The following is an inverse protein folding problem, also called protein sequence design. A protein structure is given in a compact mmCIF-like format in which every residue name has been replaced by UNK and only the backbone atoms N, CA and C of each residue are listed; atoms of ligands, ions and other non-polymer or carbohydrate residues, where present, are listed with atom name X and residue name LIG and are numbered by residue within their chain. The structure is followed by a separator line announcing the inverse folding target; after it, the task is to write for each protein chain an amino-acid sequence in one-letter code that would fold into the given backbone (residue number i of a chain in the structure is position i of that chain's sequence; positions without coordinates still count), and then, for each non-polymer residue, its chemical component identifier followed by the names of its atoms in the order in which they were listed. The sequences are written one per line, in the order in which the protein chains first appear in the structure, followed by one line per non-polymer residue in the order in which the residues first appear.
data_IF_467732698363
#
_entry.id   IF_467732698363
#
_cell.length_a   1.000
_cell.length_b   1.000
_cell.length_c   1.000
_cell.angle_alpha   90.00
_cell.angle_beta   90.00
_cell.angle_gamma   90.00
#
_symmetry.space_group_name_H-M   'P 1'
#
loop_
_entity.id
_entity.type
_entity.pdbx_description
1 polymer ?
#
# COMPACT_ATOMS: atom_id res chain seq x y z
N UNK A 1 23.35 -0.43 -42.44
CA UNK A 1 23.33 0.83 -41.29
C UNK A 1 22.28 1.26 -41.37
N UNK A 2 20.78 1.29 -40.99
CA UNK A 2 19.64 2.17 -40.51
C UNK A 2 19.15 1.32 -39.54
N UNK A 3 18.86 1.72 -38.13
CA UNK A 3 17.87 0.76 -37.39
C UNK A 3 16.71 1.90 -37.20
N UNK A 4 15.44 1.53 -37.45
CA UNK A 4 14.45 2.17 -37.85
C UNK A 4 14.61 2.40 -36.20
N UNK A 5 14.20 3.55 -36.08
CA UNK A 5 13.77 3.89 -34.28
C UNK A 5 12.57 3.18 -34.29
N UNK A 6 11.71 2.40 -33.58
CA UNK A 6 10.57 2.22 -33.10
C UNK A 6 10.42 2.75 -31.70
N UNK A 7 9.23 3.40 -31.99
CA UNK A 7 8.97 4.72 -30.63
C UNK A 7 7.81 3.46 -30.30
N UNK A 8 8.38 2.79 -29.35
CA UNK A 8 7.41 2.16 -28.13
C UNK A 8 6.50 2.25 -28.07
N UNK A 9 5.63 2.44 -28.31
CA UNK A 9 3.80 2.70 -27.71
C UNK A 9 3.43 1.84 -26.92
N UNK A 10 4.27 1.14 -26.07
CA UNK A 10 3.89 0.74 -25.19
C UNK A 10 2.95 1.08 -23.95
N UNK A 11 1.77 1.49 -23.86
CA UNK A 11 1.08 1.79 -22.98
C UNK A 11 1.72 1.46 -21.34
N UNK A 12 2.89 2.16 -21.09
CA UNK A 12 2.99 1.77 -19.22
C UNK A 12 2.05 2.48 -18.59
N UNK A 13 0.62 2.11 -18.87
CA UNK A 13 -0.04 2.42 -17.68
C UNK A 13 0.14 1.40 -16.55
N UNK A 14 0.99 2.34 -15.31
CA UNK A 14 1.41 1.86 -13.98
C UNK A 14 0.07 1.42 -13.63
N UNK A 15 -0.12 -0.32 -13.61
CA UNK A 15 -1.50 -0.86 -13.08
C UNK A 15 -1.08 -1.00 -11.55
N UNK A 16 -1.82 0.40 -11.21
CA UNK A 16 -2.01 0.54 -9.33
C UNK A 16 -2.69 -0.56 -8.89
N UNK A 17 -2.89 -0.83 -7.17
CA UNK A 17 -3.13 -1.86 -7.00
C UNK A 17 -4.69 -0.90 -6.49
N UNK A 18 -5.74 -1.30 -6.70
CA UNK A 18 -7.06 -0.69 -5.75
C UNK A 18 -6.54 -1.01 -4.30
N UNK A 19 -6.85 0.26 -3.48
CA UNK A 19 -7.25 0.46 -1.70
C UNK A 19 -8.59 0.45 -1.42
N UNK A 20 -8.93 -0.47 -0.61
CA UNK A 20 -10.36 -0.59 -0.41
C UNK A 20 -10.24 -0.72 1.05
N UNK A 21 -10.93 0.25 1.73
CA UNK A 21 -11.40 -0.07 3.44
C UNK A 21 -13.12 -0.57 3.56
N UNK A 22 -12.80 -1.08 4.66
CA UNK A 22 -14.06 -2.35 5.05
C UNK A 22 -14.56 -0.98 5.48
N UNK A 23 -16.24 -0.63 6.09
CA UNK A 23 -16.62 -0.03 6.83
C UNK A 23 -16.30 -0.07 8.30
N UNK A 24 -16.46 -0.83 9.17
CA UNK A 24 -15.48 -1.33 9.98
C UNK A 24 -14.66 -0.20 10.67
N UNK A 25 -13.47 -0.23 9.28
CA UNK A 25 -12.24 0.66 9.54
C UNK A 25 -12.05 1.88 9.44
N UNK A 26 -13.68 2.07 8.71
CA UNK A 26 -13.48 3.67 8.59
C UNK A 26 -13.97 4.63 9.39
N UNK A 27 -14.53 3.94 10.59
CA UNK A 27 -15.34 4.52 11.30
C UNK A 27 -13.76 4.22 12.72
N UNK A 28 -12.85 3.45 12.56
CA UNK A 28 -12.09 3.24 12.79
C UNK A 28 -10.88 4.68 12.84
N UNK A 29 -10.77 4.29 11.52
CA UNK A 29 -9.55 5.36 10.97
C UNK A 29 -9.78 6.63 11.31
N UNK A 30 -11.43 7.63 11.05
CA UNK A 30 -11.74 8.81 11.00
C UNK A 30 -11.71 9.08 13.02
N UNK A 31 -11.12 8.68 13.62
CA UNK A 31 -11.31 8.70 15.21
C UNK A 31 -9.84 9.06 15.50
N UNK A 32 -8.59 8.20 14.41
CA UNK A 32 -7.49 8.14 14.50
C UNK A 32 -7.02 10.26 14.62
N UNK A 33 -6.31 10.40 15.48
CA UNK A 33 -5.25 11.69 15.10
C UNK A 33 -5.04 11.78 13.68
N UNK A 34 -5.01 13.16 13.30
CA UNK A 34 -3.93 13.68 11.55
C UNK A 34 -3.06 13.13 11.36
N UNK A 35 -2.55 12.75 12.49
CA UNK A 35 -0.58 12.31 12.31
C UNK A 35 -0.61 11.23 11.89
N UNK A 36 -1.58 10.24 12.68
CA UNK A 36 -1.58 8.94 12.26
C UNK A 36 -2.10 8.82 11.10
N UNK A 37 -3.33 9.16 10.46
CA UNK A 37 -4.23 8.85 9.82
C UNK A 37 -3.01 9.21 8.37
N UNK A 38 -2.62 10.71 8.20
CA UNK A 38 -1.41 11.16 6.82
C UNK A 38 -0.66 9.93 6.80
N UNK A 39 0.13 9.64 7.83
CA UNK A 39 1.31 8.49 7.99
C UNK A 39 0.90 6.87 7.54
N UNK A 40 -0.34 6.36 7.93
CA UNK A 40 -0.94 5.37 7.57
C UNK A 40 -1.43 5.59 5.84
N UNK A 41 -1.98 6.72 5.30
CA UNK A 41 -2.18 7.11 3.83
C UNK A 41 -0.85 6.92 3.02
N UNK A 42 -0.60 7.60 3.65
CA UNK A 42 1.08 7.54 2.89
C UNK A 42 1.80 6.32 2.59
N UNK A 43 1.61 5.46 3.85
CA UNK A 43 1.89 4.01 3.56
C UNK A 43 1.14 3.22 2.42
N UNK A 44 -0.28 3.49 2.92
CA UNK A 44 -0.66 2.76 1.87
C UNK A 44 -0.99 3.45 0.74
N UNK A 45 -0.17 4.86 -0.20
CA UNK A 45 0.33 5.06 -1.78
C UNK A 45 1.14 3.96 -1.92
N UNK A 46 1.95 3.43 -1.07
CA UNK A 46 3.52 2.78 -1.40
C UNK A 46 2.54 1.69 -1.68
N UNK A 47 1.92 0.46 -0.81
CA UNK A 47 1.16 -0.53 -1.54
C UNK A 47 0.15 -0.54 -2.46
N UNK A 48 -0.18 0.39 -2.82
CA UNK A 48 -1.15 0.59 -3.99
C UNK A 48 -0.12 0.68 -5.27
N UNK A 49 1.17 1.09 -5.23
CA UNK A 49 2.36 1.08 -6.09
C UNK A 49 2.49 -0.35 -6.04
N UNK A 50 2.93 -0.87 -5.46
CA UNK A 50 3.96 -2.31 -5.15
C UNK A 50 2.77 -3.71 -4.87
N UNK A 51 1.49 -3.40 -4.43
CA UNK A 51 1.15 -4.79 -4.58
C UNK A 51 1.08 -5.51 -2.94
N UNK A 52 0.34 -6.71 -3.36
CA UNK A 52 0.47 -7.43 -1.88
C UNK A 52 2.23 -8.36 -2.07
N UNK A 53 2.86 -8.02 -2.96
CA UNK A 53 4.08 -8.69 -2.82
C UNK A 53 5.09 -8.09 -1.89
N UNK A 54 4.57 -6.41 -1.85
CA UNK A 54 5.39 -5.63 -0.61
C UNK A 54 5.42 -5.87 0.74
N UNK A 55 7.34 -6.33 1.15
CA UNK A 55 7.79 -6.69 2.17
C UNK A 55 7.90 -5.99 3.21
N UNK A 56 8.94 -6.15 4.42
CA UNK A 56 9.42 -5.25 4.97
C UNK A 56 10.34 -4.24 4.07
N UNK A 57 10.19 -2.85 4.86
CA UNK A 57 9.87 -2.82 6.43
C UNK A 57 8.51 -2.11 6.60
N UNK A 58 7.71 -2.18 5.24
CA UNK A 58 6.63 -1.73 4.77
C UNK A 58 5.24 -2.41 5.55
N UNK A 59 5.07 -3.66 5.21
CA UNK A 59 4.26 -4.50 5.50
C UNK A 59 4.84 -5.76 5.93
N UNK A 60 4.25 -6.54 6.25
CA UNK A 60 4.61 -8.10 7.33
C UNK A 60 3.82 -9.26 7.49
N UNK A 61 4.06 -10.36 7.15
CA UNK A 61 2.83 -11.66 7.55
C UNK A 61 2.24 -11.50 8.97
N UNK A 62 1.19 -11.22 9.09
CA UNK A 62 0.44 -11.38 10.83
C UNK A 62 0.69 -12.83 10.23
N UNK A 63 1.21 -12.62 11.85
CA UNK A 63 1.45 -14.23 12.25
C UNK A 63 0.65 -14.42 13.46
N UNK A 64 -0.36 -16.15 13.05
CA UNK A 64 -1.78 -16.36 14.38
C UNK A 64 -2.69 -16.12 13.31
N UNK A 65 -3.14 -15.33 12.21
CA UNK A 65 -4.17 -15.34 11.69
C UNK A 65 -5.11 -16.18 11.26
N UNK A 66 -6.33 -16.14 11.55
CA UNK A 66 -6.98 -17.74 10.87
C UNK A 66 -7.09 -17.82 9.68
N UNK A 67 -7.13 -16.54 8.99
CA UNK A 67 -6.76 -16.44 7.31
C UNK A 67 -5.61 -16.46 6.52
N UNK A 68 -5.65 -16.97 5.26
CA UNK A 68 -3.83 -17.25 4.95
C UNK A 68 -3.92 -15.51 4.45
N UNK A 69 -2.71 -15.44 4.40
CA UNK A 69 -2.00 -14.43 3.45
C UNK A 69 -2.34 -12.81 3.77
N UNK A 70 -2.75 -13.15 5.28
CA UNK A 70 -3.04 -11.88 6.07
C UNK A 70 -1.85 -11.26 6.64
N UNK A 71 -2.25 -10.04 6.24
CA UNK A 71 -0.44 -9.07 6.37
C UNK A 71 -1.11 -7.58 7.23
N UNK A 72 0.00 -7.30 7.83
CA UNK A 72 0.04 -5.82 8.63
C UNK A 72 0.64 -4.72 8.18
N UNK A 73 0.05 -3.93 8.00
CA UNK A 73 0.71 -2.27 7.47
C UNK A 73 1.60 -1.60 8.83
N UNK A 74 3.07 -1.74 7.94
CA UNK A 74 4.19 -1.20 9.07
C UNK A 74 4.30 0.34 9.43
N UNK A 75 4.03 1.31 10.04
CA UNK A 75 4.54 2.27 9.89
C UNK A 75 4.48 3.15 11.71
N UNK A 76 5.57 3.87 11.80
CA UNK A 76 5.33 4.43 13.15
C UNK A 76 4.73 6.12 12.88
N UNK A 77 3.70 6.29 13.86
CA UNK A 77 3.06 7.68 14.08
C UNK A 77 3.30 8.32 15.44
N UNK A 78 3.19 9.46 15.37
CA UNK A 78 2.79 10.02 17.29
C UNK A 78 3.83 9.66 18.29
N UNK A 79 4.73 9.33 18.14
CA UNK A 79 5.66 8.67 19.07
C UNK A 79 5.47 7.09 19.21
N UNK A 80 4.95 6.71 18.16
CA UNK A 80 5.07 5.04 18.88
C UNK A 80 3.47 4.10 18.45
N UNK A 81 2.76 5.21 18.10
CA UNK A 81 1.32 4.21 17.84
C UNK A 81 1.89 3.24 16.30
#
# INVERSE_FOLDING_TARGET
MYLKSYVFNGIIEFMTWQIIFQDDFNDEFDELNEIVQNECLAHLKVLEKFGPELGRPHVDTLKGSKHANMKELRFKADQGV
#
